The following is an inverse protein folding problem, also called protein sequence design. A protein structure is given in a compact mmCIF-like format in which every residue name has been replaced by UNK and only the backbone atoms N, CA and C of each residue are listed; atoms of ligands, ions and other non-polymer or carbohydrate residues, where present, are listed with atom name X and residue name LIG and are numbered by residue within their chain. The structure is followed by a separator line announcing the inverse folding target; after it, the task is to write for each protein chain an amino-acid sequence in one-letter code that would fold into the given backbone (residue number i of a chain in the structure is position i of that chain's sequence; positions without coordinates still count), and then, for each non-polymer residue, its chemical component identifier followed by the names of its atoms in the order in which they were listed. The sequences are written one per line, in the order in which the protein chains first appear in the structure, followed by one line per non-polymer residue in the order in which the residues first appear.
data_IF_969901827108
#
_entry.id   IF_969901827108
#
_cell.length_a   1.000
_cell.length_b   1.000
_cell.length_c   1.000
_cell.angle_alpha   90.00
_cell.angle_beta   90.00
_cell.angle_gamma   90.00
#
_symmetry.space_group_name_H-M   'P 1'
#
loop_
_entity.id
_entity.type
_entity.pdbx_description
1 polymer ?
#
# COMPACT_ATOMS: atom_id res chain seq x y z
N UNK A 1 9.75 26.83 -5.15
CA UNK A 1 10.74 26.02 -5.06
C UNK A 1 10.99 25.14 -5.33
N UNK A 2 11.80 24.04 -6.52
CA UNK A 2 11.58 23.22 -7.20
C UNK A 2 11.61 21.55 -5.93
N UNK A 3 10.51 20.87 -6.67
CA UNK A 3 9.89 20.03 -5.03
C UNK A 3 10.81 18.72 -4.58
N UNK A 4 12.07 19.17 -5.69
CA UNK A 4 13.27 18.17 -5.44
C UNK A 4 14.49 18.86 -4.38
N UNK A 5 14.14 19.92 -4.09
CA UNK A 5 15.05 20.90 -3.19
C UNK A 5 14.62 20.77 -1.80
N UNK A 6 13.13 20.64 -1.74
CA UNK A 6 12.10 20.04 -0.41
C UNK A 6 12.23 19.05 -0.15
N UNK A 7 12.45 17.68 -0.60
CA UNK A 7 12.67 16.37 -0.73
C UNK A 7 14.42 16.43 0.04
N UNK A 8 15.54 16.63 -0.58
CA UNK A 8 16.63 16.29 -0.42
C UNK A 8 16.80 17.08 1.27
N UNK A 9 16.02 17.88 2.06
CA UNK A 9 16.02 18.57 3.24
C UNK A 9 15.25 17.88 4.15
N UNK A 10 13.99 16.95 3.49
CA UNK A 10 13.26 16.41 4.84
C UNK A 10 13.95 14.86 5.31
N UNK A 11 13.76 14.85 6.37
CA UNK A 11 14.47 13.27 7.38
C UNK A 11 13.25 12.10 6.87
N UNK A 12 13.83 11.17 6.11
CA UNK A 12 11.73 10.40 5.76
C UNK A 12 12.91 9.35 6.65
N UNK A 13 12.33 9.16 8.13
CA UNK A 13 13.06 8.19 8.92
C UNK A 13 12.35 6.68 8.35
N UNK A 14 11.15 6.56 7.86
CA UNK A 14 10.84 5.33 7.92
C UNK A 14 11.74 4.69 6.21
N UNK A 15 11.43 5.53 5.25
CA UNK A 15 12.20 4.92 4.04
C UNK A 15 14.03 4.93 3.97
N UNK A 16 14.26 5.94 5.17
CA UNK A 16 15.93 5.21 5.66
C UNK A 16 15.87 4.13 6.15
N UNK A 17 14.89 3.21 6.01
CA UNK A 17 15.33 1.48 7.09
C UNK A 17 14.42 0.64 5.83
N UNK A 18 14.18 1.26 4.18
CA UNK A 18 13.36 0.15 3.48
C UNK A 18 14.24 0.50 1.70
N UNK A 19 14.39 -0.72 1.79
CA UNK A 19 14.91 -1.21 0.77
C UNK A 19 14.68 -0.57 -0.68
N UNK A 20 15.10 0.95 -0.77
CA UNK A 20 14.91 1.62 -1.66
C UNK A 20 16.18 2.77 -1.97
N UNK A 21 17.14 3.28 -3.09
CA UNK A 21 17.85 3.75 -3.14
C UNK A 21 17.68 5.36 -2.73
N UNK A 22 18.38 5.87 -1.43
CA UNK A 22 18.77 7.22 -0.96
C UNK A 22 19.04 8.14 -1.98
N UNK A 23 18.07 9.72 -1.38
CA UNK A 23 18.13 10.52 -2.63
C UNK A 23 19.84 10.78 -2.95
N UNK A 24 20.05 11.32 -3.73
CA UNK A 24 21.33 11.61 -4.66
C UNK A 24 22.31 10.64 -5.07
N UNK A 25 22.03 9.31 -4.80
CA UNK A 25 22.40 8.01 -4.88
C UNK A 25 22.45 7.67 -6.65
N UNK A 26 23.80 6.98 -7.57
CA UNK A 26 23.63 7.18 -8.62
C UNK A 26 23.59 5.93 -8.28
N UNK A 27 22.79 5.01 -9.26
CA UNK A 27 22.24 3.52 -9.27
C UNK A 27 23.21 3.17 -10.29
N UNK A 28 24.12 2.72 -10.36
CA UNK A 28 25.36 1.83 -11.25
C UNK A 28 24.84 0.72 -11.82
N UNK A 29 23.92 -0.11 -10.94
CA UNK A 29 23.52 -1.52 -11.52
C UNK A 29 22.07 -1.97 -11.93
N UNK A 30 21.18 -2.65 -12.69
CA UNK A 30 20.19 -2.98 -12.58
C UNK A 30 20.08 -3.94 -11.98
N UNK A 31 19.87 -4.16 -10.67
CA UNK A 31 19.78 -5.14 -9.12
C UNK A 31 18.96 -5.11 -8.36
N UNK A 32 18.88 -6.38 -7.48
CA UNK A 32 17.90 -6.05 -6.06
C UNK A 32 18.98 -5.33 -5.10
N UNK A 33 18.14 -4.58 -4.49
CA UNK A 33 18.86 -3.63 -3.43
C UNK A 33 18.57 -4.50 -2.22
N UNK A 34 18.08 -5.41 -1.73
CA UNK A 34 18.61 -6.68 -1.18
C UNK A 34 18.36 -7.66 -1.37
N UNK A 35 18.60 -8.76 -1.27
CA UNK A 35 18.31 -10.70 -2.00
C UNK A 35 16.93 -10.97 -1.35
N UNK A 36 15.85 -11.66 -1.93
CA UNK A 36 14.82 -12.28 -1.90
C UNK A 36 15.40 -13.57 -0.61
N UNK A 37 14.72 -12.80 0.57
CA UNK A 37 14.59 -13.69 1.69
C UNK A 37 13.76 -14.81 1.53
N UNK A 38 14.77 -16.16 2.44
CA UNK A 38 13.78 -17.19 2.30
C UNK A 38 12.58 -17.09 2.71
N UNK A 39 11.59 -18.00 2.71
CA UNK A 39 10.53 -18.09 3.37
C UNK A 39 10.15 -18.33 5.09
N UNK A 40 11.36 -18.90 5.39
CA UNK A 40 11.49 -19.20 6.81
C UNK A 40 12.11 -18.04 7.90
N UNK A 41 12.80 -17.16 6.82
CA UNK A 41 13.08 -15.73 7.68
C UNK A 41 12.08 -14.75 7.62
N UNK A 42 10.92 -14.98 7.01
CA UNK A 42 10.25 -13.97 6.87
C UNK A 42 9.01 -14.12 8.31
N UNK A 43 8.83 -12.91 9.05
CA UNK A 43 7.67 -12.89 10.11
C UNK A 43 6.36 -13.47 9.60
N UNK A 44 6.21 -14.49 10.41
CA UNK A 44 4.74 -15.27 10.32
C UNK A 44 3.67 -14.63 11.01
N UNK A 45 3.96 -13.73 12.23
CA UNK A 45 2.47 -12.97 12.74
C UNK A 45 2.11 -11.52 11.95
N UNK A 46 1.18 -10.89 11.96
CA UNK A 46 1.05 -9.68 11.77
C UNK A 46 1.40 -8.33 12.12
N UNK A 47 2.53 -7.96 11.80
CA UNK A 47 2.40 -6.50 12.35
C UNK A 47 1.32 -6.15 13.70
N UNK A 48 2.03 -5.35 14.64
CA UNK A 48 0.60 -5.21 16.04
C UNK A 48 0.43 -3.81 15.34
N UNK A 49 -1.32 -3.40 15.81
CA UNK A 49 -2.04 -1.97 15.70
C UNK A 49 -1.94 -1.74 16.93
N UNK A 50 -2.60 -0.69 17.33
CA UNK A 50 -2.94 -0.19 18.40
C UNK A 50 -3.85 -0.98 18.65
N UNK A 51 -5.08 -1.07 20.25
CA UNK A 51 -6.60 -1.14 20.50
C UNK A 51 -7.10 0.41 19.75
N UNK A 52 -8.20 0.39 19.67
CA UNK A 52 -9.55 -0.30 19.23
C UNK A 52 -9.36 -0.94 17.43
N UNK A 53 -7.49 -0.73 16.87
CA UNK A 53 -7.79 -1.69 15.66
C UNK A 53 -7.68 -2.63 15.20
N UNK A 54 -8.17 -3.24 14.22
CA UNK A 54 -7.83 -4.68 13.91
C UNK A 54 -7.32 -4.64 12.49
N UNK A 55 -7.15 -5.94 12.30
CA UNK A 55 -6.68 -6.12 10.49
C UNK A 55 -7.93 -7.27 9.92
N UNK A 56 -7.95 -6.69 8.95
CA UNK A 56 -9.18 -7.17 7.97
C UNK A 56 -8.41 -7.67 6.82
N UNK A 57 -8.90 -8.92 6.40
CA UNK A 57 -9.08 -8.40 4.57
C UNK A 57 -10.63 -8.24 3.92
N UNK A 58 -10.17 -7.56 2.99
CA UNK A 58 -11.25 -7.14 2.35
C UNK A 58 -11.71 -8.05 1.11
N UNK A 59 -13.06 -8.64 1.28
CA UNK A 59 -13.31 -9.14 0.30
C UNK A 59 -14.01 -8.54 -0.53
N UNK A 60 -13.54 -8.26 -2.00
CA UNK A 60 -13.89 -7.65 -3.43
C UNK A 60 -15.03 -8.71 -4.18
N UNK A 61 -15.29 -9.73 -4.08
CA UNK A 61 -16.55 -10.55 -4.08
C UNK A 61 -17.67 -10.28 -3.49
N UNK A 62 -17.37 -9.99 -2.10
CA UNK A 62 -19.07 -9.20 -1.31
C UNK A 62 -19.18 -7.49 -1.56
N UNK A 63 -20.32 -7.33 -1.97
CA UNK A 63 -21.07 -6.25 -2.66
C UNK A 63 -20.79 -5.60 -1.49
N UNK A 64 -21.11 -5.71 0.14
CA UNK A 64 -20.87 -4.72 1.73
C UNK A 64 -19.15 -4.36 1.55
N UNK A 65 -18.58 -5.53 1.51
CA UNK A 65 -17.00 -5.25 1.70
C UNK A 65 -16.69 -4.01 0.37
N UNK A 66 -17.11 -4.21 -0.20
CA UNK A 66 -16.35 -3.09 -2.04
C UNK A 66 -17.45 -2.08 -1.94
N UNK A 67 -18.00 -1.98 -1.05
CA UNK A 67 -19.22 -0.80 -0.58
C UNK A 67 -18.49 0.13 0.18
N UNK A 68 -17.78 -0.74 1.48
CA UNK A 68 -16.38 0.12 2.27
C UNK A 68 -15.72 0.39 2.04
N UNK A 69 -15.32 -0.27 0.84
CA UNK A 69 -13.95 0.21 0.21
C UNK A 69 -13.89 1.42 -0.54
N UNK A 70 -15.39 1.37 -1.42
CA UNK A 70 -15.47 2.50 -2.03
C UNK A 70 -16.09 3.59 -1.80
N UNK A 71 -16.50 4.00 -0.47
CA UNK A 71 -16.96 5.06 0.61
C UNK A 71 -15.64 5.64 0.80
N UNK A 72 -14.66 4.44 1.71
CA UNK A 72 -13.35 4.98 2.06
C UNK A 72 -12.58 5.98 0.93
N UNK A 73 -11.94 5.05 -0.09
CA UNK A 73 -11.41 5.79 -1.53
C UNK A 73 -12.34 6.99 -1.86
N UNK A 74 -13.46 6.73 -2.20
CA UNK A 74 -13.63 8.15 -2.67
C UNK A 74 -13.90 9.11 -1.83
N UNK A 75 -14.09 8.68 -0.52
CA UNK A 75 -13.77 10.52 0.82
C UNK A 75 -12.53 10.61 1.02
N UNK A 76 -11.50 9.59 0.97
CA UNK A 76 -10.15 9.56 1.50
C UNK A 76 -8.80 9.33 0.78
N UNK A 77 -9.07 9.38 -0.60
CA UNK A 77 -8.06 9.01 -1.85
C UNK A 77 -7.40 10.43 -2.48
N UNK A 78 -6.60 10.09 -3.21
CA UNK A 78 -6.13 11.31 -3.62
C UNK A 78 -7.03 12.50 -4.19
N UNK A 79 -7.02 14.09 -3.59
CA UNK A 79 -7.12 14.95 -3.69
C UNK A 79 -6.20 15.73 -4.37
N UNK A 80 -6.79 16.62 -5.39
CA UNK A 80 -5.81 18.11 -6.04
C UNK A 80 -5.46 18.77 -4.77
N UNK A 81 -4.26 19.44 -5.12
CA UNK A 81 -3.56 20.55 -4.17
C UNK A 81 -4.65 21.07 -3.80
N UNK A 82 -6.08 21.93 -4.23
CA UNK A 82 -6.91 22.24 -3.81
C UNK A 82 -8.27 21.87 -3.35
N UNK A 83 -7.93 20.33 -3.40
CA UNK A 83 -9.40 20.08 -2.87
C UNK A 83 -10.55 19.60 -3.78
N UNK A 84 -10.69 20.09 -4.83
CA UNK A 84 -11.23 20.35 -5.81
C UNK A 84 -12.04 19.28 -6.77
N UNK A 85 -11.59 18.48 -6.87
CA UNK A 85 -11.41 17.08 -7.39
C UNK A 85 -10.82 16.01 -7.06
N UNK A 86 -11.94 14.74 -6.77
CA UNK A 86 -11.55 13.21 -6.28
C UNK A 86 -11.72 12.44 -7.47
N UNK A 87 -10.67 11.23 -6.95
CA UNK A 87 -10.83 10.28 -8.06
C UNK A 87 -12.25 9.52 -7.59
N UNK A 88 -13.13 9.48 -8.51
CA UNK A 88 -14.57 8.66 -7.72
C UNK A 88 -14.46 7.08 -8.71
N UNK A 89 -13.59 6.14 -8.14
CA UNK A 89 -13.60 5.05 -8.63
C UNK A 89 -14.54 3.63 -8.38
N UNK A 90 -15.54 3.96 -9.19
CA UNK A 90 -16.71 3.32 -9.67
C UNK A 90 -16.25 1.67 -9.09
N UNK A 91 -17.39 1.19 -8.63
CA UNK A 91 -17.24 -0.52 -7.60
C UNK A 91 -16.70 -1.15 -8.57
N UNK A 92 -17.25 -1.40 -9.68
CA UNK A 92 -17.21 -2.62 -10.98
C UNK A 92 -15.47 -2.41 -11.34
N UNK A 93 -15.08 -0.66 -11.36
CA UNK A 93 -13.94 -0.41 -11.70
C UNK A 93 -13.03 -1.12 -10.64
N UNK A 94 -13.26 -0.84 -9.68
CA UNK A 94 -12.26 -1.35 -7.99
C UNK A 94 -12.07 -2.63 -8.29
N UNK A 95 -13.31 -3.39 -8.01
CA UNK A 95 -13.24 -4.81 -8.51
C UNK A 95 -12.59 -5.48 -9.88
N UNK A 96 -12.52 -4.50 -10.60
CA UNK A 96 -11.97 -5.28 -11.87
C UNK A 96 -10.02 -4.68 -12.01
N UNK A 97 -10.01 -3.82 -11.32
CA UNK A 97 -8.37 -3.04 -11.05
C UNK A 97 -7.77 -3.97 -10.02
N UNK A 98 -8.36 -4.42 -9.07
CA UNK A 98 -7.91 -5.04 -7.91
C UNK A 98 -7.76 -6.66 -7.45
N UNK A 99 -8.67 -7.29 -8.82
CA UNK A 99 -8.77 -8.93 -8.59
C UNK A 99 -8.51 -9.76 -10.10
N UNK A 100 -7.45 -8.72 -10.65
CA UNK A 100 -6.80 -8.93 -11.65
C UNK A 100 -6.25 -10.88 -11.85
N UNK A 101 -5.92 -11.52 -12.94
CA UNK A 101 -5.59 -12.99 -12.75
C UNK A 101 -4.22 -13.17 -11.63
N UNK A 102 -4.64 -14.26 -10.70
CA UNK A 102 -3.83 -13.98 -10.05
C UNK A 102 -3.81 -13.29 -8.88
N UNK A 103 -4.31 -12.84 -8.13
CA UNK A 103 -4.76 -11.91 -7.22
C UNK A 103 -5.22 -12.84 -5.64
N UNK A 104 -4.69 -12.28 -4.70
CA UNK A 104 -4.81 -13.14 -3.82
C UNK A 104 -5.59 -12.08 -2.54
N UNK A 105 -7.13 -12.72 -2.29
CA UNK A 105 -7.73 -12.20 -1.03
C UNK A 105 -7.25 -11.59 0.23
N UNK A 106 -6.06 -12.26 0.89
CA UNK A 106 -5.05 -11.64 1.95
C UNK A 106 -3.73 -10.58 1.53
N UNK A 107 -3.89 -10.30 0.13
CA UNK A 107 -3.62 -9.20 0.15
C UNK A 107 -4.22 -8.01 -0.13
N UNK A 108 -5.54 -7.86 0.38
CA UNK A 108 -6.36 -6.82 0.38
C UNK A 108 -6.41 -6.42 1.69
N UNK A 109 -5.97 -5.58 2.36
CA UNK A 109 -5.64 -5.31 3.77
C UNK A 109 -5.83 -4.11 4.42
N UNK A 110 -6.91 -4.67 5.10
CA UNK A 110 -8.16 -3.45 5.99
C UNK A 110 -7.48 -3.41 7.19
N UNK A 111 -7.70 -2.01 7.56
CA UNK A 111 -7.50 -1.52 9.02
C UNK A 111 -9.33 -1.03 9.54
N UNK A 112 -9.80 -2.31 10.40
CA UNK A 112 -10.89 -1.58 10.78
C UNK A 112 -10.84 -1.17 12.57
N UNK A 113 -11.61 -0.09 12.67
CA UNK A 113 -11.82 0.45 14.39
C UNK A 113 -13.17 -0.93 14.57
N UNK A 114 -12.68 -1.29 15.85
CA UNK A 114 -13.74 -2.27 16.65
C UNK A 114 -14.73 -3.22 15.69
N UNK A 115 -13.39 -3.58 15.01
CA UNK A 115 -14.46 -4.90 13.85
C UNK A 115 -15.29 -4.49 12.94
N UNK A 116 -15.97 -2.83 13.00
CA UNK A 116 -16.90 -2.43 11.89
C UNK A 116 -16.72 -1.48 10.92
N UNK A 117 -16.39 -0.39 11.22
CA UNK A 117 -15.64 0.45 10.09
C UNK A 117 -14.34 0.38 10.02
N UNK A 118 -14.34 -0.35 8.16
CA UNK A 118 -13.04 0.32 7.17
C UNK A 118 -12.13 1.68 7.55
N UNK A 119 -11.22 1.80 7.88
CA UNK A 119 -10.71 3.15 7.81
C UNK A 119 -8.97 3.43 7.33
N UNK A 120 -8.83 1.86 7.03
CA UNK A 120 -7.41 2.15 5.69
C UNK A 120 -7.64 0.94 5.26
N UNK A 121 -6.87 1.00 3.87
CA UNK A 121 -6.70 0.08 3.12
C UNK A 121 -5.21 0.01 2.66
N UNK A 122 -4.64 -1.40 2.21
CA UNK A 122 -3.64 -1.32 1.37
C UNK A 122 -3.84 -2.41 0.85
N UNK A 123 -3.53 -2.78 -1.15
CA UNK A 123 -3.42 -3.77 -1.75
C UNK A 123 -2.06 -3.67 -2.54
N UNK A 124 -1.90 -5.25 -2.65
CA UNK A 124 -1.07 -5.51 -3.59
C UNK A 124 -1.88 -6.27 -4.62
N UNK A 125 -0.96 -5.83 -6.36
CA UNK A 125 -1.96 -6.55 -6.97
C UNK A 125 -0.65 -6.93 -8.33
N UNK A 126 -0.46 -8.27 -8.26
CA UNK A 126 0.55 -8.92 -9.12
C UNK A 126 0.50 -8.45 -10.29
N UNK A 127 1.70 -8.23 -11.02
CA UNK A 127 2.13 -7.49 -12.43
C UNK A 127 3.67 -8.07 -12.78
N UNK A 128 3.60 -8.65 -13.85
CA UNK A 128 5.11 -9.08 -14.65
C UNK A 128 5.45 -8.03 -14.98
N UNK A 129 6.88 -7.46 -14.46
CA UNK A 129 7.37 -5.80 -14.90
C UNK A 129 8.55 -6.25 -15.61
N UNK A 130 8.71 -5.54 -16.63
CA UNK A 130 9.71 -5.44 -17.44
C UNK A 130 10.80 -4.42 -17.54
N UNK A 131 11.75 -4.91 -16.52
CA UNK A 131 12.93 -3.24 -16.57
C UNK A 131 14.08 -3.57 -17.32
N UNK A 132 14.27 -2.83 -18.24
CA UNK A 132 15.41 -3.12 -19.02
C UNK A 132 15.23 -4.21 -19.71
N UNK A 133 15.93 -5.18 -19.48
CA UNK A 133 16.52 -6.30 -20.30
C UNK A 133 16.14 -7.64 -19.21
N UNK A 134 15.70 -6.77 -18.09
CA UNK A 134 14.76 -8.51 -17.07
C UNK A 134 13.76 -7.99 -16.86
N UNK A 135 12.87 -9.21 -16.69
CA UNK A 135 11.87 -9.23 -16.27
C UNK A 135 11.38 -10.05 -14.88
N UNK A 136 10.51 -9.48 -14.25
CA UNK A 136 10.56 -9.55 -13.07
C UNK A 136 8.87 -9.76 -12.30
N UNK A 137 8.48 -11.12 -11.68
CA UNK A 137 7.54 -10.90 -10.70
C UNK A 137 7.04 -9.99 -9.68
N UNK A 138 6.21 -8.64 -9.55
CA UNK A 138 6.33 -7.68 -8.49
C UNK A 138 4.95 -8.01 -8.24
N UNK A 139 4.71 -6.88 -7.25
CA UNK A 139 2.90 -6.07 -7.64
C UNK A 139 3.20 -4.97 -7.22
N UNK A 140 1.82 -4.37 -7.43
CA UNK A 140 1.52 -2.94 -7.76
C UNK A 140 0.46 -2.11 -6.81
N UNK A 141 1.03 -1.76 -5.87
CA UNK A 141 0.65 -1.10 -4.06
C UNK A 141 -0.40 -0.38 -4.50
N UNK A 142 -1.58 -0.60 -4.03
CA UNK A 142 -2.84 1.09 -3.65
C UNK A 142 -2.77 1.15 -2.05
N UNK A 143 -2.48 1.83 -1.79
CA UNK A 143 -2.70 2.71 -0.24
C UNK A 143 -3.69 4.27 0.25
N UNK A 144 -4.60 3.46 1.18
CA UNK A 144 -5.16 4.39 1.57
C UNK A 144 -5.97 4.86 3.26
N UNK A 145 -5.73 5.69 3.46
CA UNK A 145 -5.55 5.90 5.14
C UNK A 145 -6.73 7.06 5.36
N UNK A 146 -7.65 6.88 5.83
CA UNK A 146 -8.95 7.59 6.29
C UNK A 146 -8.29 9.24 7.03
N UNK A 147 -8.62 10.30 6.60
CA UNK A 147 -8.16 11.42 6.59
C UNK A 147 -8.12 12.03 8.40
N UNK A 148 -8.98 11.68 9.36
CA UNK A 148 -8.72 11.34 10.40
C UNK A 148 -7.56 10.67 11.12
N UNK A 149 -6.90 9.57 10.58
CA UNK A 149 -5.87 9.19 10.98
C UNK A 149 -4.65 9.06 10.36
N UNK A 150 -4.26 9.76 9.40
CA UNK A 150 -3.27 10.42 8.72
C UNK A 150 -2.58 11.22 9.32
N UNK A 151 -1.01 11.44 9.37
CA UNK A 151 0.04 11.94 10.70
C UNK A 151 -0.11 10.86 11.55
N UNK A 152 -0.60 9.67 12.00
CA UNK A 152 -0.54 8.81 12.78
C UNK A 152 0.47 7.86 12.58
N UNK A 153 1.54 8.15 11.93
CA UNK A 153 2.34 6.66 11.12
C UNK A 153 1.52 5.13 11.11
N UNK A 154 0.57 5.14 10.75
CA UNK A 154 -0.25 3.98 9.77
C UNK A 154 -0.21 3.92 8.58
N UNK A 155 0.63 4.28 7.57
CA UNK A 155 0.99 3.83 6.76
C UNK A 155 1.79 3.10 6.12
N UNK A 156 3.13 3.64 7.35
CA UNK A 156 4.55 2.55 8.07
C UNK A 156 4.26 1.49 7.88
N UNK A 157 2.93 0.75 8.78
CA UNK A 157 2.46 -0.42 9.68
C UNK A 157 2.09 -1.02 8.32
N UNK A 158 1.33 -0.38 7.56
CA UNK A 158 0.46 -1.16 6.24
C UNK A 158 1.46 -1.62 5.29
N UNK A 159 2.30 -0.30 5.25
CA UNK A 159 3.84 -0.68 3.73
C UNK A 159 4.37 -1.82 4.65
N UNK A 160 4.63 -2.52 6.00
CA UNK A 160 5.53 -2.93 6.53
C UNK A 160 4.75 -4.38 6.42
N UNK A 161 2.97 -4.11 7.06
CA UNK A 161 2.90 -5.38 6.72
C UNK A 161 2.13 -6.08 5.10
N UNK A 162 1.65 -5.65 4.38
CA UNK A 162 1.97 -5.70 2.55
C UNK A 162 3.22 -6.49 2.31
N UNK A 163 4.33 -5.73 2.64
CA UNK A 163 5.09 -6.27 2.31
C UNK A 163 5.51 -7.89 3.16
N UNK A 164 5.22 -7.76 4.00
CA UNK A 164 5.45 -9.33 5.20
C UNK A 164 4.60 -10.45 4.07
N UNK A 165 2.94 -10.27 3.71
CA UNK A 165 2.11 -10.52 3.09
C UNK A 165 2.74 -11.28 1.88
N UNK A 166 3.41 -10.08 1.25
CA UNK A 166 3.80 -10.46 -0.28
C UNK A 166 4.95 -11.29 -0.50
N UNK A 167 5.97 -11.01 0.11
CA UNK A 167 7.32 -12.02 0.96
C UNK A 167 6.60 -13.62 1.13
#
# INVERSE_FOLDING_TARGET
MDNNDEAKNRKHQFWQTQPVPGLGIKVEENTFIEAPLEVEKIRKEPYSLPEPFSWSEVDLLSNDQLDELYTLLNENYVEDDENMFRFDYGRDFLKWALTPSGWKNYWHCGVRAAGSKLLAFIAAIPALIRIYDKTIQMVEIILCVHKKLRSKRLAPVLIREITRRVN
#
